data_IF_203730029168
#
_entry.id   IF_203730029168
#
_cell.length_a   1.000
_cell.length_b   1.000
_cell.length_c   1.000
_cell.angle_alpha   90.00
_cell.angle_beta   90.00
_cell.angle_gamma   90.00
#
_symmetry.space_group_name_H-M   'P 1'
#
loop_
_entity.id
_entity.type
_entity.pdbx_description
1 polymer ?
#
# COMPACT_ATOMS: atom_id res chain seq x y z
N UNK A 1 -16.69 4.56 -3.73
CA UNK A 1 -16.80 4.69 -2.35
C UNK A 1 -15.48 5.61 -1.88
N UNK A 2 -15.39 6.80 -1.87
CA UNK A 2 -14.09 7.61 -1.38
C UNK A 2 -13.37 6.77 -0.07
N UNK A 3 -12.23 6.97 -0.49
CA UNK A 3 -11.20 6.48 0.68
C UNK A 3 -11.62 6.81 2.29
N UNK A 4 -11.83 6.43 3.01
CA UNK A 4 -12.12 6.71 4.44
C UNK A 4 -11.09 6.92 5.42
N UNK A 5 -10.24 7.75 5.83
CA UNK A 5 -8.71 7.57 6.82
C UNK A 5 -9.19 7.36 7.69
N UNK A 6 -10.26 7.49 8.99
CA UNK A 6 -11.16 6.74 10.13
C UNK A 6 -11.12 5.19 9.80
N UNK A 7 -11.10 4.61 8.67
CA UNK A 7 -11.49 2.88 8.71
C UNK A 7 -10.19 3.05 8.56
N UNK A 8 -9.19 3.42 7.66
CA UNK A 8 -7.92 2.98 7.32
C UNK A 8 -7.30 3.08 7.94
N UNK A 9 -6.97 3.85 9.33
CA UNK A 9 -6.24 4.15 10.77
C UNK A 9 -6.61 3.51 12.27
N UNK A 10 -7.93 2.77 11.55
CA UNK A 10 -7.88 1.68 12.92
C UNK A 10 -6.95 0.53 13.08
N UNK A 11 -6.19 0.37 11.97
CA UNK A 11 -5.35 -0.46 11.85
C UNK A 11 -4.10 0.42 11.90
N UNK A 12 -4.07 1.41 12.63
CA UNK A 12 -2.33 2.51 12.25
C UNK A 12 -1.03 1.54 12.40
N UNK A 13 -0.95 1.23 13.42
CA UNK A 13 -0.05 0.40 14.13
C UNK A 13 0.60 -0.77 13.35
N UNK A 14 -0.33 -1.83 13.36
CA UNK A 14 0.05 -2.76 11.78
C UNK A 14 -0.04 -2.38 10.69
N UNK A 15 -0.14 -1.17 10.01
CA UNK A 15 0.05 -0.55 8.92
C UNK A 15 1.36 0.53 8.67
N UNK A 16 1.87 0.93 9.57
CA UNK A 16 2.78 1.64 10.11
C UNK A 16 4.30 0.93 9.98
N UNK A 17 4.12 -0.19 10.51
CA UNK A 17 5.03 -1.18 11.11
C UNK A 17 5.68 -1.29 9.37
N UNK A 18 5.39 -1.55 8.21
CA UNK A 18 6.31 -2.04 6.83
C UNK A 18 6.58 -0.77 6.71
N UNK A 19 6.09 0.34 6.91
CA UNK A 19 6.83 1.44 6.84
C UNK A 19 7.89 2.03 7.85
N UNK A 20 8.32 1.82 8.51
CA UNK A 20 9.54 1.79 9.79
C UNK A 20 10.17 0.71 9.69
N UNK A 21 9.82 -0.49 8.96
CA UNK A 21 10.58 -1.51 8.55
C UNK A 21 11.45 -0.71 7.05
N UNK A 22 10.57 -0.59 6.31
CA UNK A 22 11.46 -0.21 5.08
C UNK A 22 12.15 1.00 5.40
N UNK A 23 11.62 1.95 5.94
CA UNK A 23 12.83 2.94 6.28
C UNK A 23 13.80 3.17 6.95
N UNK A 24 14.16 1.86 7.66
CA UNK A 24 15.56 1.61 8.65
C UNK A 24 16.31 0.79 7.85
N UNK A 25 16.03 0.79 6.58
CA UNK A 25 16.82 -0.14 5.31
C UNK A 25 17.34 0.95 4.41
N UNK A 26 16.95 2.09 4.78
CA UNK A 26 17.02 3.52 3.40
C UNK A 26 18.41 4.10 4.04
N UNK A 27 19.69 3.58 2.90
CA UNK A 27 21.02 3.88 2.98
C UNK A 27 21.51 5.34 2.58
N UNK A 28 20.23 6.45 3.26
CA UNK A 28 20.54 8.13 3.11
C UNK A 28 20.67 8.70 4.42
N UNK A 29 21.40 9.43 4.78
CA UNK A 29 22.43 9.79 5.88
C UNK A 29 21.55 11.29 6.00
N UNK A 30 21.62 12.07 4.99
CA UNK A 30 21.21 13.45 5.01
C UNK A 30 20.50 13.76 3.44
N UNK A 31 19.79 13.16 3.37
CA UNK A 31 18.60 13.85 2.23
C UNK A 31 18.04 15.19 2.51
N UNK A 32 18.27 15.89 1.12
CA UNK A 32 17.44 16.91 0.74
C UNK A 32 16.31 17.42 0.33
N UNK A 33 15.65 16.30 -0.20
CA UNK A 33 14.49 15.95 -1.10
C UNK A 33 14.05 14.64 -0.90
N UNK A 34 12.91 14.54 -0.07
CA UNK A 34 12.38 13.24 -0.20
C UNK A 34 10.77 13.48 -0.68
N UNK A 35 10.29 12.48 -1.35
CA UNK A 35 9.10 12.07 -1.38
C UNK A 35 8.21 10.66 -1.29
N UNK A 36 7.47 11.14 -0.73
CA UNK A 36 6.37 10.39 -0.36
C UNK A 36 4.99 9.47 -1.19
N UNK A 37 5.08 8.70 -2.21
CA UNK A 37 4.61 8.31 -3.17
C UNK A 37 2.98 7.73 -2.76
N UNK A 38 2.08 7.89 -2.60
CA UNK A 38 1.04 7.56 -2.11
C UNK A 38 0.88 7.62 -0.59
N UNK A 39 1.07 9.05 -0.22
CA UNK A 39 1.15 9.13 1.40
C UNK A 39 -0.05 8.86 1.73
N UNK A 40 -1.70 8.80 1.21
CA UNK A 40 -2.22 8.32 2.41
C UNK A 40 -2.98 9.55 2.84
N UNK A 41 -3.32 9.39 4.18
CA UNK A 41 -3.28 10.48 5.23
C UNK A 41 -1.92 11.44 6.14
N UNK A 42 -0.86 10.30 5.62
CA UNK A 42 -0.23 11.24 5.77
C UNK A 42 1.40 10.69 7.09
N UNK A 43 0.77 9.14 7.23
CA UNK A 43 1.57 8.16 7.94
C UNK A 43 3.26 8.06 8.03
N UNK A 44 3.17 7.34 6.57
CA UNK A 44 4.68 7.47 6.23
C UNK A 44 5.29 8.73 5.84
N UNK A 45 5.01 9.84 6.03
CA UNK A 45 5.20 10.91 5.68
C UNK A 45 5.82 11.64 6.70
N UNK A 46 4.87 11.37 7.95
CA UNK A 46 5.41 11.79 9.14
C UNK A 46 6.98 11.50 9.66
N UNK A 47 6.58 10.19 9.67
CA UNK A 47 8.08 9.04 9.59
C UNK A 47 9.62 9.28 8.78
N UNK A 48 9.58 10.24 7.90
CA UNK A 48 10.18 10.52 6.57
C UNK A 48 10.67 11.83 7.74
N UNK A 49 9.94 13.14 8.10
CA UNK A 49 10.03 14.22 8.28
C UNK A 49 10.68 13.48 9.82
N UNK A 50 9.91 12.86 10.44
CA UNK A 50 10.92 12.74 11.36
C UNK A 50 12.68 12.13 11.70
N UNK A 51 12.79 11.15 10.05
CA UNK A 51 14.05 10.58 10.42
C UNK A 51 14.67 11.93 9.42
N UNK A 52 14.48 12.56 8.74
CA UNK A 52 15.07 13.67 8.56
C UNK A 52 14.70 15.41 8.42
N UNK A 53 14.79 15.82 9.59
CA UNK A 53 13.84 17.22 10.11
C UNK A 53 14.54 18.20 9.15
N UNK A 54 15.83 18.03 8.73
CA UNK A 54 16.36 18.92 7.41
C UNK A 54 15.70 19.07 6.29
N UNK A 55 15.54 17.93 6.03
CA UNK A 55 14.73 17.49 4.37
C UNK A 55 13.65 18.47 4.31
N UNK A 56 13.17 18.87 2.95
CA UNK A 56 11.99 19.26 2.24
C UNK A 56 11.69 18.19 1.73
N UNK A 57 10.49 17.20 2.57
CA UNK A 57 9.32 16.32 2.74
C UNK A 57 8.33 16.52 1.89
N UNK A 58 8.47 15.78 0.91
CA UNK A 58 6.67 16.25 -0.48
C UNK A 58 6.05 14.74 0.34
N UNK A 59 4.70 15.41 0.15
CA UNK A 59 3.52 14.00 0.42
C UNK A 59 2.94 13.87 -0.88
N UNK A 60 2.64 13.13 -1.81
CA UNK A 60 1.85 13.02 -2.70
C UNK A 60 0.66 11.65 -2.89
N UNK A 61 -0.34 12.06 -3.14
CA UNK A 61 -1.51 11.08 -3.00
C UNK A 61 -2.53 11.40 -4.50
N UNK A 62 -3.53 10.31 -4.96
CA UNK A 62 -4.36 11.01 -5.88
C UNK A 62 -5.91 11.43 -5.46
N UNK A 63 -6.14 10.72 -4.01
CA UNK A 63 -6.96 11.07 -2.87
C UNK A 63 -7.60 12.27 -2.11
N UNK A 64 -8.44 13.56 -2.89
CA UNK A 64 -8.02 14.06 -1.86
C UNK A 64 -8.48 14.35 -0.23
N UNK A 65 -9.57 13.41 -0.63
CA UNK A 65 -10.24 12.81 1.04
C UNK A 65 -9.29 12.47 1.92
N UNK A 66 -8.06 11.59 1.36
CA UNK A 66 -6.73 11.66 2.24
C UNK A 66 -5.60 12.50 2.48
N UNK A 67 -4.98 13.35 1.27
CA UNK A 67 -5.01 14.87 1.76
C UNK A 67 -5.34 15.56 2.51
N UNK A 68 -6.95 15.89 2.73
CA UNK A 68 -7.72 16.46 3.44
C UNK A 68 -7.07 16.20 5.20
N UNK A 69 -7.13 15.02 5.03
CA UNK A 69 -5.94 14.68 7.07
C UNK A 69 -4.94 15.02 7.00
N UNK A 70 -4.16 14.26 5.82
CA UNK A 70 -3.10 14.98 5.99
C UNK A 70 -2.44 16.40 6.02
N UNK A 71 -2.70 17.25 5.13
CA UNK A 71 -2.66 18.95 5.28
C UNK A 71 -3.24 19.19 7.10
N UNK A 72 -3.25 18.90 7.98
CA UNK A 72 -3.48 18.54 9.08
C UNK A 72 -2.22 19.33 9.48
N UNK A 73 -0.68 18.82 8.94
CA UNK A 73 0.56 18.96 9.14
C UNK A 73 0.90 20.44 8.12
N UNK A 74 1.42 21.56 8.21
CA UNK A 74 1.29 22.30 7.61
C UNK A 74 3.18 22.47 6.97
N UNK A 75 3.79 21.59 7.91
CA UNK A 75 5.27 21.94 7.65
C UNK A 75 5.97 20.94 6.54
N UNK A 76 4.93 20.33 5.77
CA UNK A 76 4.84 19.44 4.78
C UNK A 76 4.06 19.66 3.89
N UNK A 77 5.12 19.50 2.02
CA UNK A 77 3.84 19.69 1.16
C UNK A 77 3.67 18.90 0.55
N UNK A 78 2.10 18.73 0.14
CA UNK A 78 1.19 17.95 -0.37
C UNK A 78 0.64 18.20 -1.19
N UNK A 79 0.97 17.51 -2.49
CA UNK A 79 0.48 17.39 -3.48
C UNK A 79 -0.94 16.44 -4.08
N UNK A 80 -1.76 16.80 -5.14
CA UNK A 80 -2.56 15.86 -5.32
C UNK A 80 -2.21 15.67 -6.76
N UNK A 81 -1.42 14.35 -6.91
CA UNK A 81 -1.19 14.08 -8.39
C UNK A 81 -0.95 12.20 -8.24
N UNK A 82 -1.88 12.19 -9.15
CA UNK A 82 -1.68 10.79 -9.74
C UNK A 82 -0.25 10.13 -10.25
N UNK A 83 0.48 9.00 -9.80
CA UNK A 83 1.52 8.57 -9.73
C UNK A 83 1.78 7.86 -11.05
N UNK A 84 0.89 7.62 -11.50
CA UNK A 84 1.08 6.92 -12.85
C UNK A 84 1.56 8.02 -14.04
N UNK A 85 1.32 9.05 -13.46
CA UNK A 85 1.20 10.65 -14.53
C UNK A 85 2.29 11.46 -13.90
N UNK A 86 2.69 10.84 -13.11
CA UNK A 86 4.18 12.15 -11.77
C UNK A 86 5.08 11.96 -12.76
N UNK A 87 5.68 13.36 -12.97
CA UNK A 87 6.94 13.46 -13.63
C UNK A 87 7.36 14.80 -13.25
N UNK A 88 8.35 14.55 -11.81
CA UNK A 88 8.59 15.68 -11.31
C UNK A 88 9.83 16.66 -12.37
N UNK A 89 10.01 17.94 -11.76
CA UNK A 89 10.67 18.66 -12.43
C UNK A 89 12.13 18.85 -12.11
N UNK A 90 12.54 18.17 -10.45
CA UNK A 90 13.43 18.19 -9.72
C UNK A 90 13.70 16.75 -9.15
N UNK A 91 14.64 16.13 -8.88
CA UNK A 91 15.28 15.59 -8.34
C UNK A 91 14.99 15.24 -7.02
N UNK A 92 15.02 13.96 -6.29
CA UNK A 92 15.00 13.72 -5.57
C UNK A 92 16.21 12.19 -4.29
N UNK A 93 16.39 12.93 -3.49
CA UNK A 93 17.54 11.90 -3.09
C UNK A 93 16.61 10.81 -2.46
N UNK A 94 15.41 10.43 -1.79
CA UNK A 94 14.56 9.56 -1.40
C UNK A 94 13.63 9.39 -2.24
N UNK A 95 12.88 8.62 -2.78
CA UNK A 95 12.04 8.73 -2.80
C UNK A 95 10.83 7.08 -2.68
N UNK A 96 10.12 7.56 -1.56
CA UNK A 96 9.43 6.50 -1.02
C UNK A 96 7.67 5.84 -1.32
N UNK A 97 7.47 4.79 -0.99
CA UNK A 97 6.26 4.60 -1.17
C UNK A 97 5.64 3.19 -0.61
N UNK A 98 5.02 3.99 0.33
CA UNK A 98 4.59 2.19 1.54
C UNK A 98 3.14 2.18 1.16
N UNK A 99 2.94 0.93 0.51
CA UNK A 99 1.69 -0.24 0.24
C UNK A 99 0.90 1.21 -0.74
N UNK A 100 1.23 1.15 -1.93
CA UNK A 100 0.80 2.21 -2.86
C UNK A 100 1.22 1.33 -4.69
N UNK A 101 2.07 1.05 -4.43
CA UNK A 101 2.49 0.50 -6.24
C UNK A 101 1.76 -0.22 -6.82
N UNK A 102 1.19 -1.42 -5.77
CA UNK A 102 0.57 -2.41 -5.83
C UNK A 102 -0.88 -1.82 -6.67
N UNK A 103 -1.45 -0.26 -6.77
CA UNK A 103 -2.45 -0.22 -7.19
C UNK A 103 -2.20 0.09 -8.45
N UNK A 104 -1.20 0.12 -9.41
CA UNK A 104 -0.63 0.79 -10.25
C UNK A 104 -0.37 -0.38 -11.19
N UNK A 105 -0.59 -0.35 -12.61
CA UNK A 105 -0.43 -1.43 -13.56
C UNK A 105 1.26 -0.98 -14.41
N UNK A 106 1.76 -2.25 -14.63
CA UNK A 106 3.01 -1.87 -15.63
C UNK A 106 3.86 -1.74 -14.59
N UNK A 107 4.51 -2.06 -14.14
CA UNK A 107 5.69 -1.76 -12.75
C UNK A 107 7.13 -1.85 -13.52
N UNK A 108 7.14 -2.76 -14.82
CA UNK A 108 8.13 -2.46 -15.59
C UNK A 108 8.55 -1.08 -16.25
N UNK A 109 7.38 -0.47 -16.62
CA UNK A 109 7.44 1.13 -16.93
C UNK A 109 7.47 2.15 -16.02
N UNK A 110 7.20 1.99 -14.90
CA UNK A 110 7.22 2.50 -14.28
C UNK A 110 8.19 2.50 -13.08
N UNK A 111 8.74 1.30 -12.73
CA UNK A 111 10.20 1.87 -11.82
C UNK A 111 11.14 2.11 -12.09
N UNK A 112 11.92 2.05 -13.49
CA UNK A 112 12.55 2.88 -14.41
C UNK A 112 12.41 4.18 -14.06
N UNK A 113 11.19 4.73 -14.94
CA UNK A 113 10.51 6.37 -14.46
C UNK A 113 11.40 6.92 -13.01
N UNK A 114 10.82 5.87 -11.87
CA UNK A 114 10.77 6.55 -10.55
C UNK A 114 12.40 6.29 -10.28
N UNK A 115 13.42 5.44 -10.60
CA UNK A 115 14.79 5.43 -10.52
C UNK A 115 15.10 6.60 -11.42
N UNK A 116 14.67 6.91 -12.48
CA UNK A 116 15.27 8.16 -13.44
C UNK A 116 14.78 9.87 -12.71
N UNK A 117 14.05 9.98 -11.83
CA UNK A 117 13.85 10.85 -11.39
C UNK A 117 14.80 11.31 -9.82
N UNK A 118 15.19 9.90 -9.51
CA UNK A 118 16.24 10.36 -8.61
C UNK A 118 17.76 10.86 -8.58
N UNK A 119 18.05 11.87 -7.68
CA UNK A 119 19.65 12.54 -7.72
C UNK A 119 21.04 11.37 -7.86
N UNK A 120 21.89 11.50 -8.06
CA UNK A 120 22.47 10.78 -8.11
C UNK A 120 23.33 10.23 -6.91
N UNK A 121 23.24 9.36 -6.70
CA UNK A 121 23.47 8.50 -5.25
C UNK A 121 21.49 8.47 -4.84
N UNK A 122 20.88 9.02 -5.26
CA UNK A 122 19.53 8.55 -4.37
C UNK A 122 18.71 7.32 -3.98
N UNK A 123 18.10 7.08 -3.46
CA UNK A 123 17.64 6.10 -2.97
C UNK A 123 15.84 5.84 -3.11
N UNK A 124 15.50 4.60 -4.39
CA UNK A 124 14.11 4.18 -4.17
C UNK A 124 13.88 3.66 -3.29
N UNK A 125 12.99 3.41 -2.52
CA UNK A 125 12.60 2.48 -1.31
C UNK A 125 10.87 2.16 -1.53
N UNK A 126 10.66 1.05 -1.47
CA UNK A 126 9.29 0.53 -2.05
C UNK A 126 8.76 -0.43 -1.60
N UNK A 127 7.43 -0.62 -0.70
CA UNK A 127 7.07 -1.83 -0.08
C UNK A 127 5.20 -1.85 -0.65
N UNK A 128 5.19 -3.36 -0.98
CA UNK A 128 4.37 -3.48 -1.39
C UNK A 128 3.19 -4.86 -0.78
N UNK A 129 2.43 -4.81 -0.36
CA UNK A 129 1.53 -6.39 0.04
C UNK A 129 1.85 -7.51 -0.88
N UNK A 130 1.66 -8.52 -0.76
CA UNK A 130 1.72 -9.49 -1.54
C UNK A 130 1.26 -10.92 -1.16
N UNK A 131 0.12 -10.67 -0.54
CA UNK A 131 -0.78 -11.84 0.45
C UNK A 131 -1.85 -11.89 -0.96
N UNK A 132 -2.01 -12.17 -2.01
CA UNK A 132 -2.88 -11.91 -3.59
C UNK A 132 -3.34 -13.57 -3.23
N UNK A 133 -2.74 -14.68 -3.09
CA UNK A 133 -3.09 -15.96 -2.84
C UNK A 133 -3.72 -16.28 -1.31
N UNK A 134 -3.53 -15.07 -0.49
CA UNK A 134 -4.38 -15.81 1.08
C UNK A 134 -5.51 -15.96 0.89
N UNK A 135 -6.11 -16.46 1.59
CA UNK A 135 -7.60 -17.08 1.79
C UNK A 135 -8.56 -15.59 1.82
N UNK A 136 -7.98 -14.37 2.39
CA UNK A 136 -8.91 -13.02 2.19
C UNK A 136 -8.80 -12.32 0.92
N UNK A 137 -8.42 -12.93 0.11
CA UNK A 137 -8.52 -12.32 -1.11
C UNK A 137 -9.24 -13.44 -2.47
N UNK A 138 -8.78 -15.08 -1.96
CA UNK A 138 -9.09 -16.12 -2.94
C UNK A 138 -11.23 -16.23 -2.31
N UNK A 139 -11.50 -15.85 -1.03
CA UNK A 139 -12.70 -15.53 -1.05
C UNK A 139 -13.27 -14.51 -1.74
N UNK A 140 -12.51 -13.20 -1.64
CA UNK A 140 -13.09 -12.24 -2.64
C UNK A 140 -12.97 -12.68 -4.20
N UNK A 141 -12.39 -13.52 -4.93
CA UNK A 141 -12.41 -13.88 -6.04
C UNK A 141 -14.15 -14.93 -6.26
N UNK A 142 -14.78 -15.51 -5.02
CA UNK A 142 -15.50 -16.60 -4.97
C UNK A 142 -16.31 -16.37 -4.74
N UNK A 143 -16.25 -14.98 -3.68
CA UNK A 143 -17.76 -14.01 -3.52
C UNK A 143 -18.27 -12.81 -4.93
N UNK A 144 -17.18 -12.57 -5.66
CA UNK A 144 -17.20 -11.73 -7.03
C UNK A 144 -17.81 -13.11 -7.87
N UNK A 145 -17.41 -13.87 -7.84
CA UNK A 145 -17.61 -15.40 -8.86
C UNK A 145 -19.34 -16.06 -8.52
N UNK A 146 -19.35 -15.80 -7.41
CA UNK A 146 -21.01 -16.45 -6.89
C UNK A 146 -22.00 -15.30 -6.95
N UNK A 147 -21.73 -14.51 -7.30
CA UNK A 147 -23.15 -13.30 -6.86
C UNK A 147 -23.87 -13.02 -8.12
N UNK A 148 -24.78 -12.12 -8.38
CA UNK A 148 -24.58 -11.09 -9.28
C UNK A 148 -24.60 -10.21 -10.21
N UNK A 149 -23.20 -9.76 -8.83
CA UNK A 149 -22.14 -8.70 -9.21
C UNK A 149 -21.44 -8.94 -10.10
N UNK A 150 -21.37 -10.15 -10.73
CA UNK A 150 -19.71 -11.20 -11.11
C UNK A 150 -19.08 -10.04 -12.22
N UNK A 151 -20.34 -9.54 -13.07
CA UNK A 151 -20.12 -8.99 -14.57
C UNK A 151 -19.07 -7.80 -14.09
N UNK A 152 -19.30 -6.98 -13.31
CA UNK A 152 -19.17 -5.83 -12.81
C UNK A 152 -17.96 -5.60 -11.98
N UNK A 153 -17.90 -6.34 -10.79
CA UNK A 153 -16.86 -6.65 -10.00
C UNK A 153 -15.44 -7.38 -10.66
N UNK A 154 -15.89 -8.25 -11.80
CA UNK A 154 -14.55 -9.08 -11.73
C UNK A 154 -13.75 -8.56 -12.24
N UNK A 155 -13.96 -7.15 -13.20
CA UNK A 155 -12.23 -6.36 -13.80
C UNK A 155 -11.98 -5.65 -13.14
N UNK A 156 -12.41 -5.37 -11.39
CA UNK A 156 -11.90 -4.43 -10.45
C UNK A 156 -10.85 -5.54 -9.48
N UNK A 157 -10.94 -6.87 -9.72
CA UNK A 157 -9.93 -7.57 -9.20
C UNK A 157 -9.18 -7.89 -9.45
N UNK A 158 -8.14 -7.43 -8.63
CA UNK A 158 -6.56 -7.64 -8.87
C UNK A 158 -5.65 -9.24 -8.09
N UNK A 159 -5.67 -9.82 -9.14
CA UNK A 159 -5.17 -11.50 -8.62
C UNK A 159 -3.91 -11.20 -8.31
N UNK A 160 -2.97 -10.75 -9.22
CA UNK A 160 -1.52 -10.57 -9.09
C UNK A 160 -0.66 -9.21 -9.52
N UNK A 161 -0.93 -8.21 -8.68
CA UNK A 161 -0.31 -7.19 -9.22
C UNK A 161 1.01 -6.62 -8.44
N UNK A 162 1.55 -7.81 -7.81
CA UNK A 162 2.91 -7.60 -7.82
C UNK A 162 3.70 -8.92 -7.75
N UNK A 163 4.50 -8.58 -8.89
CA UNK A 163 5.72 -9.66 -9.51
C UNK A 163 6.18 -10.23 -7.92
N UNK A 164 7.34 -11.49 -8.71
CA UNK A 164 8.10 -12.23 -7.91
C UNK A 164 9.33 -11.44 -7.88
N UNK A 165 10.06 -11.24 -6.59
CA UNK A 165 11.28 -11.17 -6.37
C UNK A 165 11.89 -10.79 -7.52
N UNK A 166 12.17 -11.43 -8.00
CA UNK A 166 13.35 -11.82 -9.23
C UNK A 166 12.75 -11.21 -10.38
N UNK A 167 11.53 -10.70 -10.77
CA UNK A 167 10.95 -9.86 -11.69
C UNK A 167 11.93 -8.50 -11.49
N UNK A 168 11.60 -8.08 -10.13
CA UNK A 168 11.95 -6.75 -9.88
C UNK A 168 13.46 -6.40 -9.96
N UNK A 169 14.14 -7.40 -9.68
CA UNK A 169 15.65 -7.10 -9.57
C UNK A 169 15.76 -7.24 -10.94
N UNK A 170 15.16 -8.25 -11.94
CA UNK A 170 15.59 -7.86 -13.58
C UNK A 170 15.20 -6.53 -13.97
N UNK A 171 13.99 -5.82 -13.31
CA UNK A 171 13.42 -4.44 -13.70
C UNK A 171 14.56 -3.39 -12.98
N UNK A 172 14.97 -3.55 -12.41
CA UNK A 172 15.49 -2.41 -11.67
C UNK A 172 17.45 -2.61 -11.53
N UNK A 173 17.91 -3.68 -11.93
CA UNK A 173 18.72 -3.92 -11.76
C UNK A 173 20.07 -2.93 -12.86
N UNK A 174 19.30 -3.07 -13.99
CA UNK A 174 20.18 -1.96 -15.10
C UNK A 174 20.49 -0.33 -14.73
N UNK A 175 19.45 -0.04 -14.07
CA UNK A 175 19.21 1.38 -13.38
C UNK A 175 20.21 1.62 -11.62
N UNK A 176 19.97 0.18 -11.04
CA UNK A 176 20.74 0.70 -9.76
C UNK A 176 22.00 -0.06 -9.54
N UNK A 177 23.04 0.59 -8.75
CA UNK A 177 24.14 0.64 -8.09
C UNK A 177 23.85 -0.95 -7.28
N UNK A 178 22.88 -0.61 -6.22
CA UNK A 178 22.63 -1.58 -5.21
C UNK A 178 21.22 -1.72 -5.34
N UNK A 179 21.04 -3.14 -4.89
CA UNK A 179 19.66 -3.87 -4.78
C UNK A 179 19.47 -4.63 -3.41
N UNK A 180 18.67 -4.11 -2.41
CA UNK A 180 18.04 -5.06 -1.22
C UNK A 180 16.87 -5.43 -1.78
N UNK A 181 16.21 -6.30 -1.86
CA UNK A 181 14.72 -6.81 -1.94
C UNK A 181 14.62 -8.28 -1.09
N UNK A 182 13.45 -7.96 -0.22
CA UNK A 182 13.40 -9.30 1.10
C UNK A 182 12.04 -9.40 0.39
N UNK A 183 11.30 -10.37 1.65
CA UNK A 183 10.07 -10.47 2.08
C UNK A 183 9.97 -10.89 3.33
N UNK A 184 8.94 -9.99 3.83
CA UNK A 184 8.34 -10.04 5.65
C UNK A 184 6.83 -10.71 5.48
N UNK A 185 7.10 -12.11 6.29
CA UNK A 185 5.10 -12.37 6.88
C UNK A 185 4.97 -11.89 8.35
N UNK A 186 4.46 -10.81 8.65
CA UNK A 186 3.89 -10.16 9.84
C UNK A 186 2.71 -10.99 10.34
N UNK A 187 2.61 -11.89 11.21
CA UNK A 187 1.64 -12.59 11.92
C UNK A 187 1.00 -11.07 12.58
N UNK A 188 -0.23 -10.63 12.41
CA UNK A 188 -1.17 -9.65 13.17
C UNK A 188 -1.38 -10.56 14.31
N UNK A 189 -2.10 -9.92 15.07
CA UNK A 189 -2.77 -10.48 16.09
C UNK A 189 -3.96 -9.75 16.51
N UNK A 190 -4.72 -10.01 15.64
CA UNK A 190 -5.93 -9.09 15.95
C UNK A 190 -7.48 -9.45 16.79
N UNK A 191 -8.05 -7.90 17.45
CA UNK A 191 -9.38 -8.31 18.55
C UNK A 191 -10.46 -7.87 17.89
N UNK A 192 -11.56 -8.37 17.68
CA UNK A 192 -13.01 -7.58 17.33
C UNK A 192 -13.28 -9.41 16.77
N UNK A 193 -14.88 -9.56 16.18
CA UNK A 193 -15.75 -10.16 15.90
C UNK A 193 -15.29 -11.23 14.10
N UNK A 194 -14.46 -9.83 13.76
CA UNK A 194 -14.74 -10.47 12.75
C UNK A 194 -13.65 -9.42 11.78
N UNK A 195 -11.95 -9.03 12.81
CA UNK A 195 -10.88 -8.22 12.34
C UNK A 195 -10.25 -8.62 10.95
N UNK A 196 -10.21 -9.17 10.43
CA UNK A 196 -9.83 -9.42 9.28
C UNK A 196 -11.27 -9.55 7.92
N UNK A 197 -12.23 -8.88 7.89
CA UNK A 197 -13.53 -8.24 7.23
C UNK A 197 -13.18 -6.70 7.09
N UNK A 198 -12.49 -6.62 8.55
CA UNK A 198 -12.54 -4.99 8.86
C UNK A 198 -11.48 -4.37 8.24
N UNK A 199 -10.61 -5.20 8.20
CA UNK A 199 -9.04 -4.51 7.43
C UNK A 199 -9.45 -4.75 5.92
N UNK A 200 -10.19 -5.88 5.41
CA UNK A 200 -10.06 -5.71 4.29
C UNK A 200 -11.51 -4.60 3.72
N UNK A 201 -12.54 -4.16 4.59
CA UNK A 201 -13.22 -3.17 4.18
C UNK A 201 -12.40 -1.81 4.05
N UNK A 202 -11.07 -1.51 4.67
CA UNK A 202 -10.36 -0.11 4.26
C UNK A 202 -9.27 0.00 3.28
N UNK A 203 -9.39 -1.33 2.53
CA UNK A 203 -8.69 -1.63 1.52
C UNK A 203 -9.05 -2.56 0.28
N UNK A 204 -8.52 -3.68 0.41
CA UNK A 204 -9.25 -4.57 -0.45
C UNK A 204 -10.89 -4.18 -1.20
N UNK A 205 -11.50 -4.17 -0.18
CA UNK A 205 -13.14 -3.62 -0.58
C UNK A 205 -13.34 -2.75 -0.90
N UNK A 206 -12.36 -1.54 -0.89
CA UNK A 206 -12.66 -0.25 -1.11
C UNK A 206 -13.45 -0.25 -2.67
N UNK A 207 -12.38 -0.77 -3.73
CA UNK A 207 -12.95 -0.47 -5.32
C UNK A 207 -14.36 -1.13 -5.55
N UNK A 208 -14.35 -2.67 -5.18
CA UNK A 208 -15.60 -3.45 -5.17
C UNK A 208 -17.01 -2.69 -4.92
N UNK A 209 -16.75 -2.14 -3.17
CA UNK A 209 -18.43 -2.10 -2.63
C UNK A 209 -18.60 -0.80 -3.31
N UNK A 210 -17.10 0.43 -3.44
CA UNK A 210 -17.37 1.37 -4.25
C UNK A 210 -18.31 1.21 -5.90
N UNK A 211 -18.25 -0.35 -6.25
CA UNK A 211 -18.72 -0.46 -7.58
C UNK A 211 -20.28 -0.46 -7.51
N UNK A 212 -20.87 -0.78 -6.08
CA UNK A 212 -22.03 -1.90 -5.98
C UNK A 212 -22.93 -0.28 -5.34
N UNK A 213 -24.29 -0.34 -5.57
CA UNK A 213 -25.22 0.23 -4.82
C UNK A 213 -26.19 -1.07 -3.94
N UNK A 214 -26.96 -0.16 -3.21
CA UNK A 214 -27.44 -0.61 -2.15
C UNK A 214 -28.62 -1.80 -2.88
N UNK A 215 -29.93 -2.75 -2.37
CA UNK A 215 -28.77 -3.44 -1.82
C UNK A 215 -27.86 -4.59 -1.71
N UNK A 216 -27.55 -4.41 -3.55
CA UNK A 216 -26.16 -5.13 -3.44
C UNK A 216 -24.78 -5.45 -2.72
N UNK A 217 -24.74 -3.88 -2.37
CA UNK A 217 -23.33 -3.81 -1.80
C UNK A 217 -23.51 -4.54 -0.46
N UNK A 218 -24.48 -4.45 0.30
CA UNK A 218 -24.76 -4.59 1.57
C UNK A 218 -24.63 -6.22 1.64
N UNK A 219 -25.30 -7.28 0.55
CA UNK A 219 -25.66 -8.69 0.63
C UNK A 219 -23.95 -8.89 -0.18
N UNK A 220 -23.34 -8.35 -0.75
CA UNK A 220 -21.71 -8.87 -0.77
C UNK A 220 -20.58 -8.53 -0.04
N UNK A 221 -21.02 -7.58 0.99
CA UNK A 221 -19.97 -7.63 2.16
C UNK A 221 -20.65 -8.05 3.61
N UNK A 222 -21.42 -8.95 3.34
CA UNK A 222 -22.36 -9.78 4.23
C UNK A 222 -21.96 -11.26 4.04
N UNK A 223 -21.50 -11.45 2.75
CA UNK A 223 -21.09 -12.48 2.24
C UNK A 223 -19.64 -12.91 2.61
N UNK A 224 -18.99 -12.12 2.05
CA UNK A 224 -17.68 -11.40 1.98
C UNK A 224 -17.30 -11.91 3.85
N UNK A 225 -17.50 -11.33 4.38
CA UNK A 225 -17.57 -11.44 6.08
C UNK A 225 -17.79 -12.82 6.89
N UNK A 226 -18.92 -13.49 6.21
CA UNK A 226 -19.10 -14.61 6.15
C UNK A 226 -18.33 -15.70 6.15
N UNK A 227 -17.91 -15.57 5.04
CA UNK A 227 -16.19 -16.52 4.48
C UNK A 227 -15.48 -16.42 4.91
N UNK A 228 -14.78 -14.98 5.12
CA UNK A 228 -13.86 -14.71 5.47
C UNK A 228 -13.60 -15.37 7.22
N UNK A 229 -14.53 -15.11 7.87
CA UNK A 229 -14.65 -15.45 9.38
C UNK A 229 -14.21 -17.05 9.35
N UNK A 230 -14.99 -17.57 8.80
CA UNK A 230 -14.32 -19.00 8.40
C UNK A 230 -13.32 -19.51 8.21
N UNK A 231 -12.40 -18.57 7.63
CA UNK A 231 -11.13 -18.94 6.95
C UNK A 231 -10.51 -18.57 7.59
N UNK A 232 -10.61 -17.69 8.82
CA UNK A 232 -9.95 -16.91 9.96
C UNK A 232 -10.23 -17.00 11.28
N UNK A 233 -10.84 -18.33 11.59
CA UNK A 233 -11.35 -18.67 13.29
C UNK A 233 -10.64 -18.36 14.39
N UNK A 234 -11.23 -17.32 15.29
CA UNK A 234 -10.53 -16.93 16.11
C UNK A 234 -9.93 -17.98 17.00
N UNK A 235 -8.65 -18.15 17.28
CA UNK A 235 -7.87 -18.76 19.09
C UNK A 235 -8.68 -19.08 19.94
N UNK A 236 -7.87 -19.81 20.95
CA UNK A 236 -8.85 -19.93 22.24
C UNK A 236 -8.56 -18.52 22.98
N UNK A 237 -8.07 -17.63 22.85
CA UNK A 237 -8.63 -16.82 23.32
C UNK A 237 -9.09 -15.18 22.85
N UNK A 238 -10.08 -15.86 21.97
CA UNK A 238 -10.79 -14.99 21.58
C UNK A 238 -10.18 -14.28 20.05
N UNK A 239 -8.87 -14.04 20.06
CA UNK A 239 -7.69 -13.43 18.98
C UNK A 239 -7.81 -14.16 17.58
N UNK A 240 -7.73 -13.57 16.48
CA UNK A 240 -7.89 -13.91 15.05
C UNK A 240 -6.31 -13.17 14.92
N UNK A 241 -5.37 -14.70 14.61
CA UNK A 241 -3.87 -14.57 13.47
C UNK A 241 -4.29 -14.17 12.21
N UNK A 242 -3.59 -12.72 11.51
CA UNK A 242 -3.86 -12.82 10.16
C UNK A 242 -2.14 -12.60 9.74
N UNK A 243 -1.66 -13.60 9.41
CA UNK A 243 -0.61 -13.65 8.64
C UNK A 243 -0.62 -12.86 6.89
N UNK A 244 0.54 -11.72 7.00
CA UNK A 244 0.17 -10.73 5.98
C UNK A 244 2.08 -10.90 5.41
N UNK A 245 2.20 -11.15 4.04
CA UNK A 245 3.46 -11.31 3.14
C UNK A 245 3.33 -10.01 2.54
N UNK A 246 4.65 -9.26 2.86
CA UNK A 246 4.92 -7.88 2.16
C UNK A 246 6.11 -8.28 1.49
N UNK A 247 6.71 -7.49 0.15
CA UNK A 247 7.45 -7.51 -0.32
C UNK A 247 8.37 -5.95 -0.44
N UNK A 248 9.44 -5.77 -0.28
CA UNK A 248 9.88 -4.46 -0.08
C UNK A 248 11.23 -4.72 -1.15
N UNK A 249 11.60 -3.33 -1.13
CA UNK A 249 12.40 -3.22 -2.67
C UNK A 249 13.12 -1.69 -1.59
N UNK A 250 14.53 -1.78 -1.82
CA UNK A 250 15.87 -0.60 -1.86
C UNK A 250 16.56 -0.75 -2.62
N UNK A 251 16.18 0.35 -3.81
CA UNK A 251 17.23 0.45 -5.06
C UNK A 251 18.06 1.85 -4.53
N UNK A 252 19.55 1.71 -5.22
CA UNK A 252 20.03 2.83 -4.64
C UNK A 252 21.19 3.13 -6.39
N UNK A 253 21.02 4.24 -6.84
CA UNK A 253 21.69 4.99 -8.12
C UNK A 253 23.01 5.32 -8.14
#
# INVERSE_FOLDING_TARGET
MPWDPRTYLSFGTERTRPAIDLLSRVPHERPRRVVDLGCGPGNSTLLLRDRWPEAHVTGVDSSEEMLAEARKDSAIRWERVDIARWRPRERYDVIFSNATLHWLDDHAALLPCLTAALAPGGVLAVQMPRNFASASHLVVCAVVSGGPWEARLKPLVRLDPVHEAAAYYRILAPHARGLDIWQTEYLHVLEGDNPVADWARGSLLVPLLGALDEPERSAFEAEYRRRVKAAYAPQADGRTLFPFKRLFIVAQT
#
